data_IF_522209807182
#
_entry.id   IF_522209807182
#
_cell.length_a   1.000
_cell.length_b   1.000
_cell.length_c   1.000
_cell.angle_alpha   90.00
_cell.angle_beta   90.00
_cell.angle_gamma   90.00
#
_symmetry.space_group_name_H-M   'P 1'
#
loop_
_entity.id
_entity.type
_entity.pdbx_description
1 polymer ?
#
# COMPACT_ATOMS: atom_id res chain seq x y z
N UNK A 1 48.92 14.29 -12.85
CA UNK A 1 47.61 14.30 -12.61
C UNK A 1 47.37 13.04 -12.01
N UNK A 2 46.62 13.05 -10.87
CA UNK A 2 46.05 11.68 -10.28
C UNK A 2 44.88 11.59 -10.25
N UNK A 3 44.64 10.33 -10.96
CA UNK A 3 43.23 9.47 -10.77
C UNK A 3 42.57 9.19 -9.60
N UNK A 4 42.05 9.99 -9.06
CA UNK A 4 41.12 9.41 -8.10
C UNK A 4 40.22 8.10 -8.64
N UNK A 5 40.93 6.68 -8.30
CA UNK A 5 39.89 5.57 -8.27
C UNK A 5 38.62 6.17 -7.56
N UNK A 6 37.62 6.10 -8.24
CA UNK A 6 36.06 6.51 -7.05
C UNK A 6 36.16 5.14 -6.80
N UNK A 7 36.53 4.61 -5.10
CA UNK A 7 36.01 3.37 -4.63
C UNK A 7 34.21 3.23 -4.54
N UNK A 8 33.60 2.77 -5.48
CA UNK A 8 32.16 2.59 -5.70
C UNK A 8 32.04 1.71 -4.34
N UNK A 9 31.31 1.96 -2.89
CA UNK A 9 31.03 1.01 -2.38
C UNK A 9 30.04 -0.16 -3.14
N UNK A 10 31.19 -1.71 -3.04
CA UNK A 10 30.47 -2.98 -3.45
C UNK A 10 29.33 -3.26 -2.09
N UNK A 11 28.17 -3.02 -1.92
CA UNK A 11 27.48 -3.43 -1.07
C UNK A 11 27.81 -4.81 -0.87
N UNK A 12 28.29 -5.24 0.24
CA UNK A 12 28.72 -6.83 0.00
C UNK A 12 26.92 -7.64 0.01
N UNK A 13 27.18 -8.75 -0.71
CA UNK A 13 26.07 -9.62 -0.98
C UNK A 13 24.90 -10.21 0.02
N UNK A 14 25.83 -10.33 1.19
CA UNK A 14 25.14 -10.54 2.74
C UNK A 14 23.95 -9.76 3.11
N UNK A 15 24.35 -7.95 3.03
CA UNK A 15 23.36 -7.13 3.10
C UNK A 15 22.19 -7.06 2.08
N UNK A 16 22.76 -7.61 1.01
CA UNK A 16 21.48 -6.91 -0.59
C UNK A 16 20.64 -8.39 0.33
N UNK A 17 21.14 -9.72 0.48
CA UNK A 17 20.44 -10.93 0.89
C UNK A 17 19.24 -10.61 1.91
N UNK A 18 19.93 -9.90 3.56
CA UNK A 18 18.82 -9.58 4.26
C UNK A 18 17.97 -8.35 4.19
N UNK A 19 18.52 -7.27 3.27
CA UNK A 19 17.39 -6.40 2.66
C UNK A 19 15.95 -6.73 1.75
N UNK A 20 16.70 -8.14 0.76
CA UNK A 20 15.26 -8.70 0.50
C UNK A 20 14.58 -9.77 1.06
N UNK A 21 15.29 -10.40 1.81
CA UNK A 21 14.24 -11.16 3.29
C UNK A 21 13.46 -10.06 3.69
N UNK A 22 14.30 -9.17 4.49
CA UNK A 22 13.38 -8.06 5.32
C UNK A 22 12.21 -7.48 4.15
N UNK A 23 12.17 -6.91 2.79
CA UNK A 23 11.07 -6.80 2.23
C UNK A 23 10.30 -7.60 1.70
N UNK A 24 10.50 -9.00 1.71
CA UNK A 24 9.47 -10.22 1.09
C UNK A 24 8.79 -10.24 2.55
N UNK A 25 9.62 -9.63 3.92
CA UNK A 25 8.63 -9.87 5.30
C UNK A 25 7.73 -9.21 5.66
N UNK A 26 8.06 -7.53 4.84
CA UNK A 26 7.25 -6.14 5.19
C UNK A 26 6.05 -7.09 3.85
N UNK A 27 6.22 -7.16 3.14
CA UNK A 27 5.00 -7.84 2.59
C UNK A 27 4.23 -8.85 2.79
N UNK A 28 4.46 -9.56 3.08
CA UNK A 28 3.84 -10.87 3.89
C UNK A 28 3.48 -10.24 4.94
N UNK A 29 3.96 -9.13 5.93
CA UNK A 29 3.47 -8.58 7.34
C UNK A 29 2.00 -7.85 6.42
N UNK A 30 2.10 -6.96 5.02
CA UNK A 30 0.58 -5.59 5.07
C UNK A 30 -0.13 -6.78 4.32
N UNK A 31 0.08 -7.74 3.71
CA UNK A 31 -0.51 -9.14 3.21
C UNK A 31 -1.69 -9.62 4.27
N UNK A 32 -0.77 -9.80 5.11
CA UNK A 32 -1.62 -10.36 6.54
C UNK A 32 -2.74 -9.66 7.15
N UNK A 33 -2.13 -8.21 7.71
CA UNK A 33 -2.52 -7.36 8.31
C UNK A 33 -4.15 -6.93 7.06
N UNK A 34 -3.90 -6.91 5.54
CA UNK A 34 -5.16 -6.92 4.61
C UNK A 34 -5.99 -7.71 4.64
N UNK A 35 -5.76 -9.30 5.30
CA UNK A 35 -6.58 -10.39 5.23
C UNK A 35 -7.28 -10.52 6.29
N UNK A 36 -6.72 -10.10 7.15
CA UNK A 36 -7.42 -10.34 8.87
C UNK A 36 -8.12 -8.51 8.94
N UNK A 37 -8.18 -7.59 8.03
CA UNK A 37 -8.72 -6.55 7.69
C UNK A 37 -10.41 -6.97 7.57
N UNK A 38 -10.19 -7.93 5.94
CA UNK A 38 -10.93 -8.18 5.28
C UNK A 38 -12.03 -9.29 6.05
N UNK A 39 -11.29 -10.08 6.75
CA UNK A 39 -12.41 -10.56 7.53
C UNK A 39 -12.65 -10.14 8.75
N UNK A 40 -12.45 -8.74 9.65
CA UNK A 40 -12.76 -8.28 10.32
C UNK A 40 -14.22 -7.57 9.67
N UNK A 41 -13.82 -6.84 8.21
CA UNK A 41 -14.71 -6.23 7.34
C UNK A 41 -16.26 -7.20 6.99
N UNK A 42 -15.66 -8.68 6.89
CA UNK A 42 -17.38 -9.70 6.65
C UNK A 42 -17.74 -9.85 8.02
N UNK A 43 -17.26 -9.40 8.95
CA UNK A 43 -17.71 -9.57 10.49
C UNK A 43 -18.42 -8.49 10.86
N UNK A 44 -18.57 -7.00 10.09
CA UNK A 44 -19.02 -5.61 10.60
C UNK A 44 -18.14 -5.55 11.11
N UNK A 45 -17.19 -5.66 11.52
CA UNK A 45 -16.63 -4.79 12.69
C UNK A 45 -15.70 -3.64 11.62
N UNK A 46 -16.25 -2.86 11.20
CA UNK A 46 -15.66 -1.69 9.98
C UNK A 46 -14.64 -0.62 10.66
N UNK A 47 -14.96 -0.57 12.10
CA UNK A 47 -13.74 0.10 12.45
C UNK A 47 -12.12 -0.43 12.34
N UNK A 48 -12.31 -1.87 13.06
CA UNK A 48 -11.18 -2.57 12.90
C UNK A 48 -10.75 -3.21 11.13
N UNK A 49 -11.61 -3.39 10.77
CA UNK A 49 -11.14 -3.22 9.25
C UNK A 49 -10.07 -2.20 8.73
N UNK A 50 -10.81 -0.81 8.89
CA UNK A 50 -10.05 0.30 8.90
C UNK A 50 -8.96 0.70 9.21
N UNK A 51 -8.55 0.30 10.35
CA UNK A 51 -7.30 0.38 11.26
C UNK A 51 -6.14 -0.72 10.71
N UNK A 52 -6.94 -2.08 10.26
CA UNK A 52 -5.99 -2.89 9.70
C UNK A 52 -5.50 -2.64 7.96
N UNK A 53 -6.66 -2.55 7.58
CA UNK A 53 -6.22 -1.65 6.30
C UNK A 53 -5.38 -0.41 5.85
N UNK A 54 -5.29 0.48 6.91
CA UNK A 54 -4.74 1.82 6.87
C UNK A 54 -2.92 1.33 6.88
N UNK A 55 -2.81 -0.04 8.29
CA UNK A 55 -1.78 0.02 8.49
C UNK A 55 -0.92 -0.73 7.16
N UNK A 56 -2.07 -1.72 6.86
CA UNK A 56 -1.35 -2.56 5.23
C UNK A 56 -0.96 -1.37 4.07
N UNK A 57 -1.87 -0.57 3.98
CA UNK A 57 -1.64 -0.08 2.82
C UNK A 57 -0.51 1.56 3.46
N UNK A 58 -0.13 1.93 4.44
CA UNK A 58 1.14 2.29 4.86
C UNK A 58 2.13 1.44 4.16
N UNK A 59 2.06 0.16 4.99
CA UNK A 59 3.07 -0.64 4.34
C UNK A 59 3.37 -0.84 2.51
N UNK A 60 2.52 -0.52 2.10
CA UNK A 60 2.74 -0.11 0.42
C UNK A 60 1.84 -1.57 -0.37
N UNK A 61 0.22 -2.12 0.69
CA UNK A 61 -0.18 -2.84 0.25
C UNK A 61 -1.00 -2.44 -0.81
N UNK A 62 -1.26 -2.41 -2.15
CA UNK A 62 -2.33 -1.64 -3.10
C UNK A 62 -3.81 -2.08 -2.93
N UNK A 63 -3.68 -3.42 -2.53
CA UNK A 63 -5.07 -4.20 -2.47
C UNK A 63 -5.81 -3.09 -0.94
N UNK A 64 -5.32 -3.05 -0.08
CA UNK A 64 -5.51 -2.48 1.21
C UNK A 64 -5.94 -1.19 1.33
N UNK A 65 -4.77 -0.12 0.52
CA UNK A 65 -5.66 0.88 -0.03
C UNK A 65 -6.87 1.33 -1.00
N UNK A 66 -6.74 0.45 -2.02
CA UNK A 66 -7.96 0.35 -2.84
C UNK A 66 -9.28 0.32 -1.82
N UNK A 67 -9.35 -1.09 -0.94
CA UNK A 67 -10.59 -1.40 0.31
C UNK A 67 -10.68 0.26 0.97
N UNK A 68 -9.63 0.88 1.50
CA UNK A 68 -9.59 1.48 2.27
C UNK A 68 -10.28 2.81 1.64
N UNK A 69 -9.60 3.29 0.26
CA UNK A 69 -10.44 4.32 -0.22
C UNK A 69 -11.82 4.40 -0.60
N UNK A 70 -12.47 2.84 -0.84
CA UNK A 70 -14.22 2.53 -1.19
C UNK A 70 -14.66 2.57 0.12
N UNK A 71 -13.98 2.22 0.92
CA UNK A 71 -14.85 2.48 2.48
C UNK A 71 -15.07 3.94 2.99
N UNK A 72 -13.81 4.56 2.76
CA UNK A 72 -14.12 6.44 2.65
C UNK A 72 -14.96 7.16 1.92
N UNK A 73 -14.90 6.61 0.37
CA UNK A 73 -15.82 7.22 -0.03
C UNK A 73 -17.39 6.43 -0.08
N UNK A 74 -17.76 5.48 0.82
CA UNK A 74 -18.83 5.19 1.47
C UNK A 74 -19.53 5.73 2.77
N UNK A 75 -18.11 6.33 3.12
CA UNK A 75 -18.56 7.19 4.59
C UNK A 75 -18.43 8.74 4.29
N UNK A 76 -18.63 8.96 2.50
CA UNK A 76 -18.40 10.81 1.68
C UNK A 76 -16.94 11.39 2.24
N UNK A 77 -16.30 10.72 2.76
CA UNK A 77 -14.99 11.40 3.05
C UNK A 77 -14.27 10.99 1.55
N UNK A 78 -14.49 12.09 0.44
CA UNK A 78 -14.40 12.12 -1.15
C UNK A 78 -12.27 12.28 -1.18
N UNK A 79 -11.89 13.68 -0.25
CA UNK A 79 -10.14 13.70 -0.39
C UNK A 79 -9.76 12.40 0.19
N UNK A 80 -10.24 12.04 1.39
CA UNK A 80 -9.52 10.81 1.96
C UNK A 80 -9.44 9.23 1.29
N UNK A 81 -10.39 9.05 0.64
CA UNK A 81 -10.53 8.17 -0.63
C UNK A 81 -9.50 8.34 -1.66
N UNK A 82 -10.08 9.43 -2.23
CA UNK A 82 -9.07 9.89 -3.70
C UNK A 82 -7.68 9.63 -3.53
N UNK A 83 -7.19 10.36 -1.89
CA UNK A 83 -5.66 9.92 -1.70
C UNK A 83 -5.17 8.50 -1.64
N UNK A 84 -6.02 7.05 -0.97
CA UNK A 84 -5.86 5.84 -1.28
C UNK A 84 -5.94 5.42 -2.64
N UNK A 85 -6.51 5.72 -3.15
CA UNK A 85 -7.07 4.88 -4.38
C UNK A 85 -5.90 5.68 -5.42
N UNK A 86 -5.37 6.70 -4.91
CA UNK A 86 -3.83 7.39 -6.04
C UNK A 86 -2.91 6.31 -5.65
N UNK A 87 -2.96 6.29 -4.41
CA UNK A 87 -1.45 5.45 -4.03
C UNK A 87 -2.11 3.81 -4.56
N UNK A 88 -3.01 3.11 -4.32
CA UNK A 88 -3.53 1.71 -5.22
C UNK A 88 -2.96 1.76 -6.58
N UNK A 89 -3.82 2.84 -7.08
CA UNK A 89 -3.92 2.98 -8.30
C UNK A 89 -2.11 2.86 -9.35
N UNK A 90 -0.92 2.83 -8.62
CA UNK A 90 0.20 2.22 -9.28
C UNK A 90 -0.14 1.02 -9.82
N UNK A 91 -0.01 0.34 -9.10
CA UNK A 91 -0.35 -1.23 -9.13
C UNK A 91 -1.31 -1.87 -8.90
N UNK A 92 -3.00 -1.31 -9.21
CA UNK A 92 -3.96 -1.85 -9.00
C UNK A 92 -4.68 -1.09 -10.11
N UNK A 93 -5.38 -1.63 -11.39
CA UNK A 93 -6.26 -1.12 -11.96
C UNK A 93 -7.51 -1.06 -12.02
N UNK A 94 -8.36 -1.54 -10.32
CA UNK A 94 -9.26 -1.55 -10.17
C UNK A 94 -9.20 -0.27 -9.74
N UNK A 95 -8.38 0.74 -9.23
CA UNK A 95 -8.05 1.60 -8.34
C UNK A 95 -8.09 2.46 -9.16
N UNK A 96 -7.37 2.31 -10.27
CA UNK A 96 -7.05 3.17 -11.47
C UNK A 96 -8.54 4.26 -12.23
N UNK A 97 -9.88 2.57 -12.05
CA UNK A 97 -10.42 2.66 -13.12
C UNK A 97 -11.78 3.53 -11.60
N UNK A 98 -11.55 3.18 -10.40
CA UNK A 98 -12.71 4.10 -9.36
C UNK A 98 -11.63 5.48 -9.52
N UNK A 99 -10.43 6.01 -9.69
CA UNK A 99 -10.19 7.32 -9.30
C UNK A 99 -10.99 8.23 -10.84
N UNK A 100 -10.85 7.46 -12.09
CA UNK A 100 -11.33 7.78 -13.22
C UNK A 100 -13.17 8.10 -13.03
N UNK A 101 -13.57 7.06 -12.50
CA UNK A 101 -15.14 7.42 -11.99
C UNK A 101 -15.21 8.46 -10.96
N UNK A 102 -14.33 9.06 -9.92
CA UNK A 102 -14.52 9.43 -8.71
C UNK A 102 -14.06 11.39 -9.55
N UNK A 103 -13.33 11.28 -10.53
CA UNK A 103 -12.80 12.85 -10.90
C UNK A 103 -14.19 13.03 -11.84
N UNK A 104 -14.86 12.41 -12.21
CA UNK A 104 -15.84 12.87 -13.67
C UNK A 104 -16.84 12.93 -12.35
N UNK A 105 -17.44 12.80 -11.32
CA UNK A 105 -18.27 13.33 -10.18
C UNK A 105 -18.77 14.67 -10.19
N UNK A 106 -19.17 15.63 -10.56
CA UNK A 106 -19.27 17.30 -10.33
C UNK A 106 -19.38 17.46 -9.03
#
# INVERSE_FOLDING_TARGET
>A
MSAALVTAPLTPISTAVEAAAQVSAEQAFSRALHDLGTAMYARGEQDSARALWTQAAEAGHSGAAYDLGMLLMAAGDQVGAENWLKAAARDDARAAASLTELSRRP
#
